data_IF_005104440166
#
_entry.id   IF_005104440166
#
_cell.length_a   1.000
_cell.length_b   1.000
_cell.length_c   1.000
_cell.angle_alpha   90.00
_cell.angle_beta   90.00
_cell.angle_gamma   90.00
#
_symmetry.space_group_name_H-M   'P 1'
#
loop_
_entity.id
_entity.type
_entity.pdbx_description
1 polymer ?
#
# COMPACT_ATOMS: atom_id res chain seq x y z
N UNK A 1 -47.86 32.07 -9.18
CA UNK A 1 -46.50 31.80 -9.17
C UNK A 1 -46.60 30.18 -8.06
N UNK A 2 -46.94 29.07 -8.85
CA UNK A 2 -46.95 27.87 -7.99
C UNK A 2 -45.51 27.29 -7.91
N UNK A 3 -44.99 27.34 -6.73
CA UNK A 3 -43.68 26.20 -6.18
C UNK A 3 -44.56 24.72 -6.60
N UNK A 4 -43.90 24.27 -7.07
CA UNK A 4 -44.45 22.96 -7.71
C UNK A 4 -43.16 22.17 -6.26
N UNK A 5 -43.43 21.14 -5.64
CA UNK A 5 -42.85 20.66 -4.33
C UNK A 5 -42.85 19.44 -5.05
N UNK A 6 -41.81 19.19 -6.03
CA UNK A 6 -41.45 17.62 -6.47
C UNK A 6 -41.37 16.79 -5.42
N UNK A 7 -42.02 15.01 -5.71
CA UNK A 7 -41.93 14.72 -4.46
C UNK A 7 -40.38 13.87 -4.23
N UNK A 8 -39.97 14.21 -3.06
CA UNK A 8 -38.44 13.85 -2.51
C UNK A 8 -38.58 12.06 -2.39
N UNK A 9 -37.70 11.94 -3.55
CA UNK A 9 -37.32 10.41 -4.08
C UNK A 9 -37.03 9.52 -2.70
N UNK A 10 -38.41 9.11 -1.92
CA UNK A 10 -38.20 8.17 -1.01
C UNK A 10 -37.09 7.09 -1.25
N UNK A 11 -37.10 6.28 -1.98
CA UNK A 11 -35.84 5.68 -2.43
C UNK A 11 -34.57 5.57 -2.55
N UNK A 12 -34.11 7.32 -2.78
CA UNK A 12 -32.63 7.93 -2.91
C UNK A 12 -32.53 7.58 -1.26
N UNK A 13 -33.40 8.24 -0.63
CA UNK A 13 -33.30 8.39 0.92
C UNK A 13 -33.13 7.27 2.04
N UNK A 14 -34.12 6.39 1.20
CA UNK A 14 -33.70 4.57 2.08
C UNK A 14 -32.17 4.21 1.55
N UNK A 15 -31.93 4.38 0.50
CA UNK A 15 -30.67 4.07 -0.37
C UNK A 15 -29.50 4.40 0.32
N UNK A 16 -29.35 5.83 0.79
CA UNK A 16 -28.47 6.81 1.30
C UNK A 16 -28.41 6.19 2.74
N UNK A 17 -29.80 5.98 3.67
CA UNK A 17 -29.93 5.21 4.75
C UNK A 17 -29.02 3.89 5.22
N UNK A 18 -29.01 3.31 4.09
CA UNK A 18 -28.79 1.18 4.35
C UNK A 18 -27.46 1.38 3.91
N UNK A 19 -26.09 2.27 3.24
CA UNK A 19 -25.24 2.12 3.33
C UNK A 19 -24.44 3.36 4.02
N UNK A 20 -25.20 3.96 5.06
CA UNK A 20 -24.94 5.13 5.82
C UNK A 20 -22.98 4.51 6.51
N UNK A 21 -23.51 3.46 7.44
CA UNK A 21 -22.26 2.88 8.32
C UNK A 21 -21.06 2.63 7.04
N UNK A 22 -21.11 2.43 5.64
CA UNK A 22 -20.22 1.65 4.81
C UNK A 22 -19.21 3.00 4.11
N UNK A 23 -20.22 4.14 4.45
CA UNK A 23 -19.75 5.79 3.81
C UNK A 23 -18.82 6.17 4.86
N UNK A 24 -18.73 6.22 6.39
CA UNK A 24 -17.92 6.66 7.23
C UNK A 24 -16.57 5.33 7.30
N UNK A 25 -17.14 4.45 7.40
CA UNK A 25 -16.15 3.63 7.70
C UNK A 25 -14.51 3.95 7.59
N UNK A 26 -14.21 4.37 6.26
CA UNK A 26 -12.76 5.13 5.73
C UNK A 26 -12.28 6.27 6.84
N UNK A 27 -13.44 6.70 7.41
CA UNK A 27 -13.05 7.84 8.39
C UNK A 27 -12.85 7.34 9.67
N UNK A 28 -13.68 6.52 10.46
CA UNK A 28 -13.44 5.54 11.51
C UNK A 28 -12.31 4.91 11.64
N UNK A 29 -12.11 4.05 10.07
CA UNK A 29 -10.59 3.45 10.31
C UNK A 29 -9.24 4.57 10.04
N UNK A 30 -9.50 5.53 9.24
CA UNK A 30 -8.39 6.31 9.97
C UNK A 30 -8.00 7.02 10.99
N UNK A 31 -9.11 7.15 12.12
CA UNK A 31 -9.13 7.91 13.39
C UNK A 31 -8.28 6.49 13.81
N UNK A 32 -9.11 5.34 14.06
CA UNK A 32 -8.48 4.26 14.53
C UNK A 32 -6.59 4.21 14.27
N UNK A 33 -6.08 4.12 13.20
CA UNK A 33 -4.81 4.33 12.93
C UNK A 33 -4.45 5.20 13.35
N UNK A 34 -4.71 6.30 13.43
CA UNK A 34 -4.25 7.58 13.81
C UNK A 34 -3.81 7.36 15.11
N UNK A 35 -4.78 6.85 16.27
CA UNK A 35 -4.89 6.50 17.41
C UNK A 35 -3.69 5.61 17.71
N UNK A 36 -3.73 4.46 16.87
CA UNK A 36 -2.77 3.22 16.93
C UNK A 36 -1.57 3.19 16.94
N UNK A 37 -1.47 4.48 16.39
CA UNK A 37 -0.11 4.99 15.67
C UNK A 37 0.76 5.99 16.57
N UNK A 38 0.21 6.57 17.53
CA UNK A 38 -0.02 7.83 18.35
C UNK A 38 0.56 6.68 19.60
N UNK A 39 -0.58 6.17 19.62
CA UNK A 39 0.21 5.17 21.19
C UNK A 39 1.43 4.31 20.30
N UNK A 40 1.25 4.15 19.33
CA UNK A 40 2.87 2.58 18.70
C UNK A 40 4.17 3.80 19.13
N UNK A 41 3.71 5.19 18.55
CA UNK A 41 5.07 5.95 18.86
C UNK A 41 5.38 6.32 20.43
N UNK A 42 4.40 6.56 21.24
CA UNK A 42 4.70 6.55 22.59
C UNK A 42 5.42 5.41 22.78
N UNK A 43 4.74 4.00 22.81
CA UNK A 43 5.47 3.07 23.34
C UNK A 43 6.90 2.75 23.18
N UNK A 44 7.33 3.36 21.29
CA UNK A 44 8.53 2.92 21.03
C UNK A 44 9.72 4.02 21.34
N UNK A 45 9.22 5.07 21.80
CA UNK A 45 10.13 6.17 22.08
C UNK A 45 10.62 6.64 23.70
N UNK A 46 9.30 6.18 24.38
CA UNK A 46 9.34 6.90 25.93
C UNK A 46 9.14 5.08 26.47
N UNK A 47 8.87 3.98 26.04
CA UNK A 47 8.44 2.84 26.86
C UNK A 47 9.23 1.86 26.89
N UNK A 48 9.92 1.74 25.39
CA UNK A 48 10.93 0.72 24.73
C UNK A 48 11.80 0.75 25.61
N UNK A 49 12.92 -0.48 26.28
CA UNK A 49 13.94 -0.52 26.88
C UNK A 49 14.98 -0.04 26.18
N UNK A 50 16.14 0.74 26.13
CA UNK A 50 17.34 1.05 25.30
C UNK A 50 17.94 -0.69 25.34
N UNK A 51 18.55 -0.57 24.19
CA UNK A 51 19.18 -1.92 24.00
C UNK A 51 20.83 -1.64 24.38
N UNK A 52 21.23 -2.93 24.64
CA UNK A 52 22.34 -2.67 25.64
C UNK A 52 23.62 -2.55 24.40
N UNK A 53 23.46 -2.92 23.06
CA UNK A 53 24.25 -3.10 22.01
C UNK A 53 24.30 -1.88 21.23
N UNK A 54 23.29 -1.70 20.53
CA UNK A 54 22.66 -0.36 19.66
C UNK A 54 22.04 0.56 20.47
N UNK A 55 22.07 0.67 21.58
CA UNK A 55 21.84 1.92 22.37
C UNK A 55 20.28 2.37 22.09
N UNK A 56 19.73 3.89 21.92
CA UNK A 56 18.80 4.71 21.02
C UNK A 56 18.22 4.10 19.77
N UNK A 57 19.37 3.25 19.21
CA UNK A 57 18.92 3.69 17.53
C UNK A 57 18.11 2.12 17.52
N UNK A 58 18.35 1.11 17.91
CA UNK A 58 17.71 -0.09 18.13
C UNK A 58 15.86 0.53 18.10
N UNK A 59 15.65 1.37 18.37
CA UNK A 59 14.27 2.41 18.01
C UNK A 59 13.71 2.48 16.82
N UNK A 60 14.50 2.46 15.80
CA UNK A 60 14.88 3.56 14.15
C UNK A 60 14.21 1.72 13.95
N UNK A 61 14.98 0.29 14.22
CA UNK A 61 14.34 -0.57 14.20
C UNK A 61 12.83 -1.47 13.66
N UNK A 62 12.35 -0.82 15.16
CA UNK A 62 10.64 -1.11 15.37
C UNK A 62 9.78 -0.47 14.48
N UNK A 63 10.47 0.45 14.07
CA UNK A 63 9.38 1.61 12.67
C UNK A 63 9.90 0.72 11.66
N UNK A 64 11.15 0.38 10.91
CA UNK A 64 11.42 -0.03 9.86
C UNK A 64 11.26 -1.44 9.26
N UNK A 65 11.08 -1.78 10.42
CA UNK A 65 10.77 -3.40 9.99
C UNK A 65 9.24 -3.65 9.69
N UNK A 66 8.43 -3.27 10.59
CA UNK A 66 7.15 -3.40 9.87
C UNK A 66 6.57 -2.50 8.25
N UNK A 67 7.57 -1.37 8.11
CA UNK A 67 7.60 -0.54 6.66
C UNK A 67 7.95 -1.61 5.75
N UNK A 68 8.90 -2.35 6.32
CA UNK A 68 9.90 -3.53 5.15
C UNK A 68 8.72 -4.48 4.99
N UNK A 69 7.85 -5.22 6.07
CA UNK A 69 7.29 -6.29 5.82
C UNK A 69 5.61 -5.81 4.97
N UNK A 70 5.36 -4.75 5.40
CA UNK A 70 4.08 -3.70 4.61
C UNK A 70 4.08 -3.89 2.99
N UNK A 71 5.45 -2.97 2.92
CA UNK A 71 5.50 -2.91 1.61
C UNK A 71 5.83 -4.27 0.70
N UNK A 72 6.61 -5.45 1.15
CA UNK A 72 6.22 -6.38 0.61
C UNK A 72 5.04 -7.42 0.53
N UNK A 73 4.13 -7.39 1.51
CA UNK A 73 2.71 -7.63 1.56
C UNK A 73 1.95 -6.79 0.53
N UNK A 74 2.12 -5.36 0.69
CA UNK A 74 1.29 -4.46 -1.01
C UNK A 74 2.04 -5.43 -2.11
N UNK A 75 3.29 -5.78 -2.22
CA UNK A 75 3.99 -5.59 -3.80
C UNK A 75 3.28 -7.39 -4.11
N UNK A 76 3.21 -8.73 -2.59
CA UNK A 76 2.29 -9.64 -3.11
C UNK A 76 1.14 -9.11 -3.71
N UNK A 77 0.19 -8.50 -3.09
CA UNK A 77 -1.12 -8.44 -2.90
C UNK A 77 -1.16 -7.68 -4.82
N UNK A 78 -0.20 -6.54 -5.05
CA UNK A 78 0.19 -6.53 -6.17
C UNK A 78 0.46 -7.84 -7.82
N UNK A 79 0.75 -8.18 -7.29
CA UNK A 79 1.18 -9.49 -7.95
C UNK A 79 -0.08 -10.61 -7.93
N UNK A 80 -0.56 -10.72 -6.74
CA UNK A 80 -2.16 -12.01 -6.95
C UNK A 80 -3.23 -11.05 -8.05
N UNK A 81 -3.34 -9.28 -8.08
CA UNK A 81 -4.16 -8.54 -8.54
C UNK A 81 -3.49 -8.85 -10.15
N UNK A 82 -2.53 -8.99 -10.03
CA UNK A 82 -1.94 -8.81 -11.18
C UNK A 82 -2.58 -10.46 -11.94
N UNK A 83 -2.43 -11.86 -11.51
CA UNK A 83 -2.83 -12.81 -11.45
C UNK A 83 -4.11 -12.77 -11.79
N UNK A 84 -5.14 -11.78 -11.19
CA UNK A 84 -6.81 -11.91 -10.87
C UNK A 84 -6.93 -11.35 -12.39
N UNK A 85 -5.85 -9.99 -12.98
CA UNK A 85 -6.49 -9.74 -14.12
C UNK A 85 -6.33 -10.25 -15.39
N UNK A 86 -5.26 -11.25 -15.23
CA UNK A 86 -5.14 -11.93 -16.27
C UNK A 86 -5.84 -12.93 -16.25
N UNK A 87 -6.97 -13.27 -15.48
CA UNK A 87 -7.54 -14.30 -15.29
C UNK A 87 -7.31 -15.42 -14.90
N UNK A 88 -6.18 -15.89 -14.49
CA UNK A 88 -5.93 -17.01 -13.77
C UNK A 88 -6.64 -18.20 -12.80
N UNK A 89 -7.58 -16.87 -12.20
CA UNK A 89 -8.52 -17.77 -11.05
C UNK A 89 -9.39 -17.81 -11.39
N UNK A 90 -9.62 -17.60 -13.10
CA UNK A 90 -10.98 -17.94 -13.86
C UNK A 90 -10.79 -19.50 -14.07
N UNK A 91 -9.91 -20.17 -14.06
CA UNK A 91 -9.60 -21.22 -14.65
C UNK A 91 -10.03 -22.88 -12.71
N UNK A 92 -9.47 -21.59 -11.84
CA UNK A 92 -10.05 -22.45 -10.55
C UNK A 92 -11.60 -22.28 -10.38
N UNK A 93 -12.94 -21.59 -11.57
CA UNK A 93 -14.17 -21.62 -11.12
C UNK A 93 -13.98 -20.15 -10.05
N UNK A 94 -12.94 -19.79 -9.48
CA UNK A 94 -13.68 -18.30 -8.69
C UNK A 94 -13.87 -17.06 -9.82
N UNK A 95 -14.70 -16.97 -10.36
CA UNK A 95 -15.28 -15.97 -11.27
C UNK A 95 -15.94 -15.31 -10.93
N UNK A 96 -16.32 -14.83 -9.82
CA UNK A 96 -17.37 -13.96 -9.11
C UNK A 96 -16.63 -12.82 -9.10
N UNK A 97 -15.25 -12.45 -9.14
CA UNK A 97 -14.94 -11.01 -9.32
C UNK A 97 -14.68 -10.24 -10.76
N UNK A 98 -14.78 -9.10 -10.92
CA UNK A 98 -14.52 -8.43 -12.50
C UNK A 98 -13.36 -8.10 -12.40
N UNK A 99 -12.73 -7.98 -13.53
CA UNK A 99 -11.60 -7.52 -14.46
C UNK A 99 -11.07 -6.67 -13.34
N UNK A 100 -12.14 -5.30 -13.45
CA UNK A 100 -11.15 -4.18 -12.92
C UNK A 100 -11.45 -3.81 -11.71
N UNK A 101 -12.01 -5.23 -11.05
CA UNK A 101 -11.65 -4.87 -9.08
C UNK A 101 -10.28 -5.55 -9.14
N UNK A 102 -9.56 -6.61 -9.70
CA UNK A 102 -8.48 -7.27 -9.45
C UNK A 102 -7.59 -5.79 -9.58
N UNK A 103 -7.67 -4.85 -10.29
CA UNK A 103 -6.83 -4.31 -11.11
C UNK A 103 -6.65 -2.67 -10.39
N UNK A 104 -7.89 -2.85 -9.56
CA UNK A 104 -8.21 -1.17 -8.66
C UNK A 104 -7.56 -1.49 -7.25
N UNK A 105 -7.26 -3.33 -6.97
CA UNK A 105 -6.84 -3.58 -6.16
C UNK A 105 -5.21 -3.54 -6.46
N UNK A 106 -4.58 -4.41 -7.40
CA UNK A 106 -3.15 -3.96 -7.66
C UNK A 106 -3.06 -2.74 -7.48
N UNK A 107 -3.56 -1.68 -7.79
CA UNK A 107 -3.15 -0.60 -8.48
C UNK A 107 -3.24 0.15 -6.66
N UNK A 108 -4.43 0.06 -5.99
CA UNK A 108 -4.19 0.67 -5.08
C UNK A 108 -3.42 -0.05 -3.67
N UNK A 109 -2.80 -1.10 -3.76
CA UNK A 109 -1.41 -2.10 -3.28
C UNK A 109 -0.29 -0.99 -3.82
N UNK A 110 -0.38 -1.14 -5.29
CA UNK A 110 1.13 -0.51 -5.58
C UNK A 110 1.17 0.63 -5.15
N UNK A 111 0.53 1.39 -4.71
CA UNK A 111 0.71 2.82 -4.11
C UNK A 111 0.99 2.93 -3.01
N UNK A 112 0.28 2.33 -2.03
CA UNK A 112 0.59 1.87 -0.52
C UNK A 112 2.12 1.31 -0.05
N UNK A 113 2.39 -0.08 -1.31
CA UNK A 113 3.32 -0.46 -0.98
C UNK A 113 4.64 0.77 -1.38
N UNK A 114 4.85 1.44 -2.47
CA UNK A 114 5.44 2.31 -2.91
C UNK A 114 5.95 3.47 -1.55
N UNK A 115 4.82 3.74 -0.83
CA UNK A 115 4.89 4.62 0.40
C UNK A 115 5.99 4.12 1.48
N UNK A 116 5.32 2.68 1.69
CA UNK A 116 6.22 1.63 3.00
C UNK A 116 7.39 1.54 2.73
N UNK A 117 7.58 1.28 1.04
CA UNK A 117 9.40 1.08 0.73
C UNK A 117 10.41 2.19 0.69
N UNK A 118 9.77 3.21 0.63
CA UNK A 118 9.99 4.55 0.23
C UNK A 118 10.50 4.80 2.03
N UNK A 119 9.97 4.72 2.94
CA UNK A 119 10.04 4.50 4.46
C UNK A 119 10.99 3.86 5.12
N UNK A 120 10.77 2.68 4.25
CA UNK A 120 11.82 1.42 5.08
C UNK A 120 12.92 1.98 4.49
N UNK A 121 13.45 2.41 3.44
CA UNK A 121 14.47 2.71 2.50
C UNK A 121 15.01 3.70 3.66
N UNK A 122 14.29 5.19 3.74
CA UNK A 122 14.61 6.17 4.50
C UNK A 122 15.21 5.59 5.98
N UNK A 123 14.36 5.06 6.82
CA UNK A 123 14.41 4.33 7.83
C UNK A 123 16.10 3.74 7.97
N UNK A 124 16.16 3.17 6.76
CA UNK A 124 17.30 2.00 6.72
C UNK A 124 18.76 2.33 6.60
N UNK A 125 18.73 3.62 5.91
CA UNK A 125 19.79 4.65 5.30
C UNK A 125 20.14 5.18 6.68
N UNK A 126 19.22 5.84 7.65
CA UNK A 126 19.86 6.45 8.53
C UNK A 126 20.36 5.39 10.12
N UNK A 127 19.63 3.98 9.82
CA UNK A 127 19.75 2.95 10.88
C UNK A 127 21.40 2.14 10.30
N UNK A 128 21.44 2.34 9.11
CA UNK A 128 22.83 1.84 8.92
C UNK A 128 24.11 2.95 9.22
N UNK A 129 24.01 3.70 8.69
CA UNK A 129 25.21 4.72 9.52
C UNK A 129 25.54 4.77 11.09
N UNK A 130 24.55 4.88 11.99
CA UNK A 130 25.25 4.45 13.20
C UNK A 130 26.08 2.89 13.32
N UNK A 131 25.42 1.82 12.59
CA UNK A 131 25.76 0.48 12.57
C UNK A 131 26.69 0.12 11.64
N UNK A 132 26.67 0.73 10.57
CA UNK A 132 27.91 0.32 9.40
C UNK A 132 28.74 0.96 9.45
N UNK A 133 28.95 2.17 10.15
CA UNK A 133 29.83 3.47 9.38
C UNK A 133 29.50 4.43 8.73
N UNK A 134 28.56 3.58 7.61
CA UNK A 134 28.70 3.66 6.48
C UNK A 134 26.63 4.29 6.20
N UNK A 135 26.41 5.69 5.37
CA UNK A 135 24.84 4.94 5.02
C UNK A 135 24.51 4.48 4.00
N UNK A 136 25.50 4.39 3.23
CA UNK A 136 24.82 2.71 1.95
C UNK A 136 26.13 2.22 1.88
N UNK A 137 25.21 0.41 1.41
CA UNK A 137 26.06 -0.84 0.91
C UNK A 137 25.57 -0.79 -0.15
N UNK A 138 26.13 -1.53 -0.76
CA UNK A 138 25.58 -2.10 -2.07
C UNK A 138 25.72 -3.13 -2.21
N UNK A 139 25.39 -3.91 -1.05
CA UNK A 139 24.54 -5.05 -1.16
C UNK A 139 23.46 -5.44 -1.56
N UNK A 140 23.47 -7.11 -1.97
CA UNK A 140 22.27 -7.58 -2.55
C UNK A 140 21.02 -6.72 -2.25
N UNK A 141 20.53 -7.00 -1.12
CA UNK A 141 19.16 -6.51 -0.06
C UNK A 141 19.31 -5.48 -0.50
N UNK A 142 20.11 -4.57 -0.18
CA UNK A 142 19.61 -3.01 -0.45
C UNK A 142 19.43 -2.60 -1.88
N UNK A 143 20.20 -3.19 -2.74
CA UNK A 143 20.25 -2.90 -4.50
C UNK A 143 19.23 -3.34 -4.96
N UNK A 144 18.70 -4.80 -4.08
CA UNK A 144 17.41 -5.09 -5.11
C UNK A 144 16.30 -4.62 -4.48
N UNK A 145 16.24 -3.64 -3.25
CA UNK A 145 15.21 -3.08 -2.77
C UNK A 145 14.83 -1.51 -3.59
N UNK A 146 16.28 -1.25 -3.57
CA UNK A 146 15.84 -0.09 -4.29
C UNK A 146 15.79 -0.11 -5.55
N UNK A 147 16.07 -0.98 -6.26
CA UNK A 147 15.62 -1.37 -8.21
C UNK A 147 14.12 -2.21 -7.98
N UNK A 148 13.92 -2.28 -6.86
CA UNK A 148 12.41 -2.53 -6.67
C UNK A 148 11.55 -1.34 -6.81
N UNK A 149 12.00 -0.85 -6.04
CA UNK A 149 10.79 0.66 -5.79
C UNK A 149 11.63 1.76 -6.84
N UNK A 150 12.14 1.63 -7.80
CA UNK A 150 12.31 2.69 -9.22
C UNK A 150 11.72 1.74 -9.89
N UNK A 151 11.35 0.36 -10.20
CA UNK A 151 10.30 -0.18 -10.90
C UNK A 151 8.71 0.29 -10.94
N UNK A 152 8.38 0.14 -9.41
CA UNK A 152 7.28 0.65 -8.99
C UNK A 152 6.87 1.98 -9.14
N UNK A 153 8.01 2.77 -8.92
CA UNK A 153 7.43 4.42 -9.09
C UNK A 153 7.14 4.57 -10.57
N UNK A 154 8.38 3.95 -11.40
CA UNK A 154 7.91 4.06 -13.09
C UNK A 154 6.66 3.06 -13.24
N UNK A 155 6.34 2.17 -12.88
CA UNK A 155 5.26 1.69 -12.72
C UNK A 155 3.90 2.48 -12.57
N UNK A 156 3.91 3.20 -11.68
CA UNK A 156 2.53 4.35 -10.94
C UNK A 156 2.90 5.26 -12.00
N UNK A 157 4.17 6.32 -12.36
CA UNK A 157 4.57 6.88 -13.85
C UNK A 157 3.86 6.86 -14.93
N UNK A 158 3.53 5.11 -15.40
CA UNK A 158 3.20 5.08 -16.90
C UNK A 158 2.18 5.20 -16.67
N UNK A 159 1.20 4.27 -15.56
CA UNK A 159 -0.09 4.51 -15.37
C UNK A 159 -0.71 5.63 -15.14
N UNK A 160 -0.65 7.17 -14.75
CA UNK A 160 -0.76 7.66 -15.05
C UNK A 160 -0.71 8.56 -16.08
N UNK A 161 0.09 8.27 -16.85
CA UNK A 161 0.52 8.84 -18.18
C UNK A 161 -0.49 7.91 -19.29
N UNK A 162 -0.88 6.93 -19.01
CA UNK A 162 -1.41 5.80 -19.89
C UNK A 162 -2.82 6.40 -20.74
N UNK A 163 -3.35 6.56 -21.81
CA UNK A 163 -3.93 7.01 -22.40
C UNK A 163 -5.46 6.48 -22.24
N UNK A 164 -5.40 5.44 -22.43
CA UNK A 164 -6.79 4.13 -21.19
C UNK A 164 -6.24 3.26 -20.36
N UNK A 165 -7.62 3.24 -19.41
CA UNK A 165 -7.45 2.68 -18.31
C UNK A 165 -6.94 1.11 -18.51
N UNK A 166 -7.50 0.18 -19.77
CA UNK A 166 -6.89 -0.99 -20.40
C UNK A 166 -5.27 -1.28 -20.33
N UNK A 167 -4.84 -0.38 -20.99
CA UNK A 167 -3.54 -0.46 -21.47
C UNK A 167 -2.45 0.02 -20.34
N UNK A 168 -3.16 0.85 -19.61
CA UNK A 168 -2.33 0.66 -17.75
C UNK A 168 -2.54 -0.56 -17.02
N UNK A 169 -3.76 -0.98 -17.05
CA UNK A 169 -3.84 -2.05 -16.48
C UNK A 169 -2.98 -3.49 -16.86
N UNK A 170 -2.93 -3.57 -18.13
CA UNK A 170 -2.01 -4.10 -18.97
C UNK A 170 -0.62 -4.30 -18.68
N UNK A 171 -0.11 -3.45 -18.87
CA UNK A 171 1.49 -2.86 -18.33
C UNK A 171 1.52 -3.26 -16.74
N UNK A 172 0.28 -2.72 -16.08
CA UNK A 172 0.65 -2.88 -14.91
C UNK A 172 0.68 -4.56 -14.50
N UNK A 173 0.07 -5.27 -14.92
CA UNK A 173 -0.16 -6.38 -14.51
C UNK A 173 1.29 -7.44 -15.07
N UNK A 174 1.80 -7.30 -15.95
CA UNK A 174 2.97 -7.43 -16.62
C UNK A 174 4.38 -7.20 -15.68
N UNK A 175 4.19 -5.98 -15.46
CA UNK A 175 5.22 -5.24 -14.24
C UNK A 175 5.02 -5.92 -13.08
N UNK A 176 3.71 -6.33 -12.46
CA UNK A 176 3.57 -6.92 -11.58
C UNK A 176 4.08 -8.39 -11.08
N UNK A 177 4.04 -8.97 -12.34
CA UNK A 177 4.70 -10.63 -12.30
C UNK A 177 5.92 -10.57 -12.21
N UNK A 178 6.50 -9.48 -13.23
CA UNK A 178 7.69 -9.68 -13.61
C UNK A 178 8.95 -9.45 -12.42
N UNK A 179 8.29 -8.70 -11.29
CA UNK A 179 8.82 -8.33 -10.52
C UNK A 179 9.23 -9.84 -9.14
N UNK A 180 8.42 -10.66 -9.02
CA UNK A 180 8.57 -11.50 -8.14
C UNK A 180 9.84 -12.39 -8.38
N UNK A 181 11.17 -11.62 -9.44
CA UNK A 181 12.13 -12.40 -9.75
C UNK A 181 12.83 -11.88 -9.46
N UNK A 182 12.89 -10.96 -8.82
CA UNK A 182 13.61 -9.93 -7.69
C UNK A 182 13.74 -10.07 -6.53
#
# INVERSE_FOLDING_TARGET
MSIQNEPKNTNEEFRIKEHWPLVHLPKYLAVLGLVLMTINMYLIFLVAPTDIVLGHIQRIFYIHVPMAILSFLCFFIVFIGSLGYFGVFQIFKLRSIKQNTWDSVAHSAAEVGVIFVTLALITGVIWAKPVWGTWWTWEPRLTTTLILWLIYVSYLMLRSYARSTKQGAVFSAVIGLSLIHI
#
